data_IF_829555209005
#
_entry.id   IF_829555209005
#
_cell.length_a   1.000
_cell.length_b   1.000
_cell.length_c   1.000
_cell.angle_alpha   90.00
_cell.angle_beta   90.00
_cell.angle_gamma   90.00
#
_symmetry.space_group_name_H-M   'P 1'
#
loop_
_entity.id
_entity.type
_entity.pdbx_description
1 polymer ?
#
# COMPACT_ATOMS: atom_id res chain seq x y z
N UNK A 1 52.87 3.96 -18.08
CA UNK A 1 52.06 2.69 -18.64
C UNK A 1 50.68 3.43 -18.71
N UNK A 2 50.70 3.76 -20.21
CA UNK A 2 48.75 4.39 -20.53
C UNK A 2 48.22 3.17 -21.00
N UNK A 3 47.58 2.60 -19.72
CA UNK A 3 46.29 1.42 -20.22
C UNK A 3 44.91 2.25 -20.79
N UNK A 4 45.23 2.47 -22.18
CA UNK A 4 44.28 2.55 -22.93
C UNK A 4 43.86 1.47 -23.95
N UNK A 5 42.20 1.07 -24.41
CA UNK A 5 41.54 -0.37 -24.52
C UNK A 5 41.19 0.71 -26.14
N UNK A 6 41.33 0.61 -27.23
CA UNK A 6 40.61 1.05 -28.51
C UNK A 6 39.92 -0.20 -28.78
N UNK A 7 38.51 0.63 -29.17
CA UNK A 7 37.34 -0.35 -29.23
C UNK A 7 36.41 -0.25 -30.60
N UNK A 8 36.41 -0.56 -31.35
CA UNK A 8 36.74 -0.33 -33.05
C UNK A 8 34.64 -0.50 -32.79
N UNK A 9 34.07 0.00 -33.80
CA UNK A 9 32.55 0.34 -33.77
C UNK A 9 32.11 0.60 -35.55
N UNK A 10 30.96 0.27 -35.55
CA UNK A 10 29.96 0.15 -36.63
C UNK A 10 30.57 -0.55 -37.82
N UNK A 11 31.17 -2.22 -37.04
CA UNK A 11 31.43 -2.75 -38.10
C UNK A 11 30.22 -4.37 -38.83
N UNK A 12 30.43 -4.73 -39.58
CA UNK A 12 29.52 -5.41 -40.38
C UNK A 12 29.12 -6.62 -39.68
N UNK A 13 29.33 -7.06 -38.60
CA UNK A 13 29.07 -7.74 -38.00
C UNK A 13 28.19 -7.24 -36.49
N UNK A 14 26.81 -8.15 -36.07
CA UNK A 14 26.24 -7.69 -35.10
C UNK A 14 26.84 -8.11 -33.88
N UNK A 15 27.65 -9.11 -34.01
CA UNK A 15 29.02 -9.56 -32.81
C UNK A 15 30.66 -8.89 -32.37
N UNK A 16 30.73 -7.81 -33.37
CA UNK A 16 32.14 -7.03 -33.43
C UNK A 16 32.95 -7.99 -33.91
N UNK A 17 33.95 -7.33 -34.26
CA UNK A 17 35.45 -8.33 -34.69
C UNK A 17 35.68 -9.34 -33.15
N UNK A 18 35.66 -9.01 -32.29
CA UNK A 18 36.29 -9.95 -31.30
C UNK A 18 35.35 -9.45 -29.89
N UNK A 19 34.42 -10.30 -29.47
CA UNK A 19 33.10 -10.08 -28.58
C UNK A 19 33.97 -9.83 -27.49
N UNK A 20 33.93 -8.52 -26.33
CA UNK A 20 34.53 -9.01 -25.08
C UNK A 20 32.96 -9.21 -24.45
N UNK A 21 33.87 -10.74 -23.71
CA UNK A 21 32.56 -11.23 -23.21
C UNK A 21 31.34 -11.16 -23.28
N UNK A 22 30.58 -11.97 -24.67
CA UNK A 22 29.53 -11.79 -24.88
C UNK A 22 28.35 -12.71 -24.19
N UNK A 23 28.78 -13.44 -22.94
CA UNK A 23 28.31 -13.82 -22.36
C UNK A 23 27.97 -13.35 -21.12
N UNK A 24 27.04 -13.56 -20.15
CA UNK A 24 26.50 -12.74 -19.01
C UNK A 24 27.57 -13.61 -17.97
N UNK A 25 28.05 -12.58 -16.87
CA UNK A 25 29.08 -13.39 -16.19
C UNK A 25 28.16 -13.98 -14.74
N UNK A 26 26.74 -13.68 -15.05
CA UNK A 26 25.84 -14.07 -13.85
C UNK A 26 25.12 -14.85 -14.46
N UNK A 27 24.43 -15.79 -14.08
CA UNK A 27 23.36 -16.84 -14.59
C UNK A 27 22.21 -16.30 -14.90
N UNK A 28 22.01 -16.56 -15.91
CA UNK A 28 20.53 -15.74 -16.75
C UNK A 28 19.57 -16.55 -15.84
N UNK A 29 18.41 -15.77 -15.91
CA UNK A 29 16.92 -16.62 -15.10
C UNK A 29 16.68 -17.75 -16.59
N UNK A 30 16.55 -18.76 -16.37
CA UNK A 30 15.60 -19.73 -17.54
C UNK A 30 14.05 -20.12 -17.06
N UNK A 31 13.66 -19.45 -16.30
CA UNK A 31 12.22 -19.70 -15.76
C UNK A 31 11.98 -18.14 -16.06
N UNK A 32 10.46 -18.30 -16.22
CA UNK A 32 9.63 -16.83 -16.42
C UNK A 32 9.65 -16.65 -14.59
N UNK A 33 9.36 -15.77 -14.11
CA UNK A 33 8.73 -15.28 -13.25
C UNK A 33 7.67 -15.82 -12.95
N UNK A 34 7.48 -15.79 -11.45
CA UNK A 34 6.25 -16.48 -11.06
C UNK A 34 5.39 -15.56 -11.38
N UNK A 35 3.30 -15.51 -11.58
CA UNK A 35 2.81 -14.35 -11.64
C UNK A 35 2.97 -14.07 -10.49
N UNK A 36 2.76 -12.82 -10.50
CA UNK A 36 2.27 -11.84 -8.73
C UNK A 36 1.27 -12.29 -8.33
N UNK A 37 1.44 -12.19 -6.84
CA UNK A 37 0.56 -13.12 -5.73
C UNK A 37 -0.97 -12.26 -6.09
N UNK A 38 -1.63 -12.76 -6.26
CA UNK A 38 -3.54 -12.14 -6.53
C UNK A 38 -3.01 -11.25 -5.38
N UNK A 39 -4.01 -9.69 -5.60
CA UNK A 39 -3.86 -8.14 -5.35
C UNK A 39 -4.92 -8.85 -3.67
N UNK A 40 -4.15 -8.23 -2.43
CA UNK A 40 -4.97 -8.87 -1.46
C UNK A 40 -6.58 -8.44 -1.46
N UNK A 41 -7.48 -9.17 -1.14
CA UNK A 41 -9.18 -9.01 -1.18
C UNK A 41 -9.10 -7.74 -0.55
N UNK A 42 -10.92 -7.02 -0.55
CA UNK A 42 -11.42 -6.42 0.65
C UNK A 42 -11.48 -6.66 1.80
N UNK A 43 -10.84 -6.45 2.98
CA UNK A 43 -10.98 -6.76 4.69
C UNK A 43 -12.32 -6.31 4.66
N UNK A 44 -13.28 -7.59 5.19
CA UNK A 44 -14.60 -7.72 5.00
C UNK A 44 -14.81 -7.41 6.99
N UNK A 45 -14.95 -5.84 7.58
CA UNK A 45 -15.18 -5.49 9.22
C UNK A 45 -16.57 -6.16 9.40
N UNK A 46 -18.00 -6.29 8.74
CA UNK A 46 -18.88 -6.31 9.13
C UNK A 46 -19.30 -7.47 7.77
N UNK A 47 -21.06 -7.57 8.16
CA UNK A 47 -21.79 -8.42 7.02
C UNK A 47 -21.90 -6.99 5.91
N UNK A 48 -22.41 -6.34 6.11
CA UNK A 48 -22.51 -4.97 5.26
C UNK A 48 -21.02 -3.77 5.50
N UNK A 49 -19.99 -4.11 6.03
CA UNK A 49 -18.91 -3.06 5.82
C UNK A 49 -17.59 -3.71 5.42
N UNK A 50 -17.06 -3.18 4.03
CA UNK A 50 -15.88 -3.58 3.49
C UNK A 50 -15.15 -2.52 3.36
N UNK A 51 -13.73 -2.80 3.74
CA UNK A 51 -12.86 -1.71 3.61
C UNK A 51 -12.27 -2.23 2.24
N UNK A 52 -11.20 -1.51 1.83
CA UNK A 52 -9.97 -1.80 0.28
C UNK A 52 -9.28 -2.67 0.90
N UNK A 53 -8.72 -3.45 -0.26
CA UNK A 53 -7.55 -3.98 0.15
C UNK A 53 -6.24 -3.79 0.94
N UNK A 54 -5.50 -3.81 1.61
CA UNK A 54 -4.70 -3.99 3.07
C UNK A 54 -5.26 -2.99 3.55
N UNK A 55 -6.55 -2.67 3.97
CA UNK A 55 -6.76 -1.56 4.82
C UNK A 55 -7.42 -2.15 6.41
N UNK A 56 -7.36 -1.58 7.35
CA UNK A 56 -7.88 -2.16 8.79
C UNK A 56 -9.32 -1.81 8.99
N UNK A 57 -10.05 -3.04 9.82
CA UNK A 57 -11.40 -2.36 10.28
C UNK A 57 -11.11 -1.91 11.59
N UNK A 58 -11.44 -0.53 11.99
CA UNK A 58 -11.35 -0.03 13.11
C UNK A 58 -13.09 0.13 13.52
N UNK A 59 -13.44 -0.23 14.87
CA UNK A 59 -14.52 -0.22 15.49
C UNK A 59 -14.77 1.68 15.72
N UNK A 60 -15.61 2.33 15.21
CA UNK A 60 -15.88 3.83 15.57
C UNK A 60 -16.76 3.88 17.15
N UNK A 61 -17.92 3.32 17.08
CA UNK A 61 -18.90 3.16 17.73
C UNK A 61 -18.80 1.64 18.45
N UNK A 62 -19.39 1.60 19.82
CA UNK A 62 -19.77 0.57 20.28
C UNK A 62 -20.96 0.81 21.27
N UNK A 63 -22.54 0.26 20.65
CA UNK A 63 -23.47 0.20 21.27
C UNK A 63 -23.86 -1.16 21.79
N UNK A 64 -24.09 -1.34 23.03
CA UNK A 64 -24.34 -2.84 24.16
C UNK A 64 -22.92 -3.78 24.13
N UNK A 65 -22.32 -3.16 23.56
CA UNK A 65 -21.12 -4.30 23.26
C UNK A 65 -20.86 -4.72 21.66
N UNK A 66 -21.40 -4.47 20.99
CA UNK A 66 -21.59 -4.16 19.64
C UNK A 66 -21.02 -3.01 19.03
N UNK A 67 -19.90 -3.77 17.76
CA UNK A 67 -19.24 -2.21 17.24
C UNK A 67 -20.70 -2.14 16.07
N UNK A 68 -21.05 -0.84 16.02
CA UNK A 68 -22.01 -0.52 14.97
C UNK A 68 -21.83 0.37 13.69
N UNK A 69 -20.33 0.66 13.92
CA UNK A 69 -20.24 1.76 12.50
C UNK A 69 -18.51 1.14 12.88
N UNK A 70 -18.30 1.23 11.46
CA UNK A 70 -16.55 1.03 11.03
C UNK A 70 -15.81 1.85 10.40
N UNK A 71 -14.50 2.40 10.74
CA UNK A 71 -13.75 2.83 10.14
C UNK A 71 -12.80 2.48 9.51
N UNK A 72 -12.18 2.22 7.78
CA UNK A 72 -11.57 2.01 7.07
C UNK A 72 -9.76 2.87 7.76
N UNK A 73 -9.03 1.97 8.09
CA UNK A 73 -7.83 2.63 7.85
C UNK A 73 -6.94 2.13 7.08
N UNK A 74 -6.15 3.16 6.59
CA UNK A 74 -5.03 2.86 5.09
C UNK A 74 -4.16 2.41 5.35
N UNK A 75 -3.30 1.76 6.75
CA UNK A 75 -2.38 0.56 6.80
C UNK A 75 -2.84 -1.18 7.24
N UNK A 76 -2.25 -1.65 6.77
CA UNK A 76 -2.57 -2.91 6.89
C UNK A 76 -2.05 -3.59 7.83
N UNK A 77 -2.75 -4.41 9.02
CA UNK A 77 -2.73 -4.69 10.35
C UNK A 77 -2.28 -3.45 11.12
N UNK A 78 -2.88 -1.97 11.18
CA UNK A 78 -3.31 -1.00 12.43
C UNK A 78 -3.86 -1.63 13.49
N UNK A 79 -3.38 -0.91 14.50
CA UNK A 79 -3.88 -1.04 15.80
C UNK A 79 -4.74 0.28 16.13
N UNK A 80 -6.19 -0.04 16.29
CA UNK A 80 -7.20 1.47 16.91
C UNK A 80 -7.14 2.14 18.01
N UNK A 81 -6.63 3.30 18.13
CA UNK A 81 -6.77 4.02 19.36
C UNK A 81 -7.91 3.71 20.01
N UNK A 82 -7.80 4.42 21.47
CA UNK A 82 -9.22 4.60 22.42
C UNK A 82 -9.95 5.60 22.13
N UNK A 83 -9.62 6.58 20.97
CA UNK A 83 -10.37 7.62 20.46
C UNK A 83 -11.03 7.17 19.56
N UNK A 84 -11.04 5.91 18.91
CA UNK A 84 -11.72 5.32 18.21
C UNK A 84 -12.12 6.14 16.73
N UNK A 85 -11.08 6.96 16.41
CA UNK A 85 -11.38 7.55 14.86
C UNK A 85 -9.69 7.99 14.50
N UNK A 86 -8.80 6.61 15.29
CA UNK A 86 -7.80 7.45 14.56
C UNK A 86 -6.71 5.71 15.02
N UNK A 87 -5.79 5.73 13.71
CA UNK A 87 -5.10 4.44 13.74
C UNK A 87 -3.83 4.57 13.87
N UNK A 88 -3.00 3.45 14.19
CA UNK A 88 -1.46 3.89 14.20
C UNK A 88 -1.03 2.17 13.67
N UNK A 89 -0.06 2.24 12.52
CA UNK A 89 0.80 1.04 11.69
C UNK A 89 0.88 0.32 12.87
N UNK A 90 1.26 -0.63 12.68
CA UNK A 90 1.32 -2.19 13.38
C UNK A 90 2.90 -1.82 14.20
N UNK A 91 4.07 -1.34 13.67
CA UNK A 91 5.05 -0.73 14.12
C UNK A 91 5.54 0.16 15.10
N UNK A 92 3.84 0.76 15.42
CA UNK A 92 3.75 2.42 16.45
C UNK A 92 2.40 1.67 17.54
N UNK A 93 2.04 0.84 17.95
CA UNK A 93 0.98 0.37 18.73
C UNK A 93 0.79 1.48 19.72
N UNK A 94 1.57 2.06 20.30
CA UNK A 94 1.21 3.41 21.31
C UNK A 94 0.61 4.27 20.96
N UNK A 95 -0.42 4.73 21.03
CA UNK A 95 -1.46 5.91 20.75
C UNK A 95 -0.87 7.15 21.62
N UNK A 96 -0.97 7.72 20.93
CA UNK A 96 -0.52 9.46 22.25
C UNK A 96 -1.62 10.24 21.51
N UNK A 97 -2.76 10.11 22.48
CA UNK A 97 -3.77 11.17 21.92
C UNK A 97 -3.90 12.46 21.79
N UNK A 98 -2.61 13.02 22.90
CA UNK A 98 -2.73 14.36 23.44
C UNK A 98 -1.52 14.93 21.99
N UNK A 99 -0.63 14.37 21.57
CA UNK A 99 0.09 15.01 20.14
C UNK A 99 -0.02 14.55 18.96
N UNK A 100 -1.29 13.57 18.93
CA UNK A 100 -1.30 13.16 17.73
C UNK A 100 -0.48 12.35 16.86
N UNK A 101 0.34 11.64 17.93
CA UNK A 101 1.37 10.60 17.48
C UNK A 101 1.35 9.28 17.31
N UNK A 102 1.97 8.31 17.05
CA UNK A 102 2.21 6.62 17.01
C UNK A 102 3.70 6.83 17.63
N UNK A 103 3.88 6.10 18.66
CA UNK A 103 5.07 5.53 19.31
C UNK A 103 5.33 4.26 19.46
N UNK A 104 6.52 3.81 18.95
CA UNK A 104 7.00 2.53 19.18
C UNK A 104 7.89 2.54 20.73
N UNK A 105 7.51 1.37 21.17
CA UNK A 105 8.09 0.32 22.64
C UNK A 105 9.43 1.44 22.81
N UNK A 106 9.71 1.83 23.74
CA UNK A 106 11.11 2.88 23.79
C UNK A 106 12.20 1.79 23.98
N UNK A 107 12.98 2.14 22.58
CA UNK A 107 14.12 1.02 22.26
C UNK A 107 14.48 2.54 21.51
N UNK A 108 13.35 2.74 20.27
CA UNK A 108 14.16 3.90 19.52
C UNK A 108 12.61 4.73 19.52
N UNK A 109 12.94 5.90 19.83
CA UNK A 109 12.20 7.34 19.49
C UNK A 109 11.95 7.60 18.29
N UNK A 110 11.12 6.96 17.10
CA UNK A 110 10.92 7.21 15.73
C UNK A 110 9.36 7.82 16.29
N UNK A 111 9.55 8.86 15.66
CA UNK A 111 7.67 9.32 15.35
C UNK A 111 7.11 9.40 14.05
N UNK A 112 5.89 9.07 14.31
CA UNK A 112 5.30 9.36 13.11
C UNK A 112 3.73 9.45 13.26
N UNK A 113 3.48 10.72 12.61
CA UNK A 113 2.55 11.34 12.73
C UNK A 113 1.25 10.70 12.43
N UNK A 114 0.13 10.92 13.10
CA UNK A 114 -1.06 10.11 12.70
C UNK A 114 -1.76 10.45 11.48
N UNK A 115 -2.12 9.69 10.32
CA UNK A 115 -3.05 10.12 9.45
C UNK A 115 -4.05 10.52 9.65
N UNK A 116 -4.80 11.43 9.43
CA UNK A 116 -6.34 12.03 9.61
C UNK A 116 -7.55 11.22 8.68
N UNK A 117 -8.46 10.36 8.52
CA UNK A 117 -9.01 9.65 8.13
C UNK A 117 -9.42 10.79 7.02
N UNK A 118 -9.39 10.86 5.76
CA UNK A 118 -10.34 11.36 4.87
C UNK A 118 -11.81 10.44 4.45
N UNK A 119 -12.17 11.20 5.08
CA UNK A 119 -13.92 9.96 5.88
C UNK A 119 -14.03 9.14 4.25
N UNK A 120 -14.23 8.07 4.10
CA UNK A 120 -14.69 7.27 2.91
C UNK A 120 -16.36 7.88 3.19
N UNK A 121 -16.77 8.99 2.95
CA UNK A 121 -18.30 8.89 2.35
C UNK A 121 -18.24 7.84 1.36
N UNK A 122 -18.85 7.39 1.35
CA UNK A 122 -19.58 5.63 0.72
C UNK A 122 -19.48 6.32 -0.58
N UNK A 123 -19.56 5.76 -1.77
CA UNK A 123 -19.60 6.42 -3.43
C UNK A 123 -21.09 5.60 -2.77
N UNK A 124 -22.12 6.48 -1.89
CA UNK A 124 -23.40 6.66 -3.15
C UNK A 124 -23.18 6.63 -4.41
N UNK A 125 -23.25 5.60 -4.38
CA UNK A 125 -23.78 5.86 -6.51
C UNK A 125 -24.59 6.64 -6.90
N UNK A 126 -23.82 8.11 -7.65
CA UNK A 126 -24.62 8.73 -7.35
C UNK A 126 -25.82 8.55 -8.95
N UNK A 127 -27.04 8.95 -8.17
CA UNK A 127 -27.76 8.08 -8.34
C UNK A 127 -28.81 9.46 -9.34
N UNK A 128 -27.80 11.05 -9.91
CA UNK A 128 -28.00 11.59 -10.74
C UNK A 128 -28.12 11.18 -12.11
N UNK A 129 -27.57 10.11 -12.48
CA UNK A 129 -28.03 9.77 -14.30
C UNK A 129 -30.04 9.21 -13.90
N UNK A 130 -30.62 8.77 -13.09
CA UNK A 130 -31.93 8.22 -13.20
C UNK A 130 -33.18 9.50 -13.44
N UNK A 131 -32.24 11.03 -13.20
CA UNK A 131 -33.66 12.08 -13.30
C UNK A 131 -33.25 12.81 -14.45
N UNK A 132 -32.21 12.35 -15.02
CA UNK A 132 -32.56 13.25 -16.85
C UNK A 132 -32.65 12.51 -17.77
N UNK A 133 -33.57 12.00 -17.26
CA UNK A 133 -34.49 10.97 -18.66
C UNK A 133 -35.98 10.69 -18.65
N UNK A 134 -36.56 11.62 -17.98
CA UNK A 134 -38.08 11.92 -17.56
C UNK A 134 -38.35 13.47 -17.51
N UNK A 135 -37.43 14.44 -18.08
CA UNK A 135 -37.93 16.10 -18.77
C UNK A 135 -37.12 15.71 -20.56
N UNK A 136 -38.11 15.26 -20.64
CA UNK A 136 -38.35 15.15 -22.11
C UNK A 136 -38.83 13.76 -23.28
#
# INVERSE_FOLDING_TARGET
MNGYMHMVRNTSSSRGICGINMLASYPKKTSPNPPPPPSPGPTRCNLFSYCAAGETCCCSSYIFGICFSWKCCEFDSAVCCKDRLHCCPYNYPICDTERNMCLKHAGNATKVERMKETGSSGKSGSWSSFLEAWVL
#
